data_IF_477223795516
#
_entry.id   IF_477223795516
#
_cell.length_a   1.000
_cell.length_b   1.000
_cell.length_c   1.000
_cell.angle_alpha   90.00
_cell.angle_beta   90.00
_cell.angle_gamma   90.00
#
_symmetry.space_group_name_H-M   'P 1'
#
loop_
_entity.id
_entity.type
_entity.pdbx_description
1 polymer ?
#
# COMPACT_ATOMS: atom_id res chain seq x y z
N UNK A 1 -14.70 10.80 -23.48
CA UNK A 1 -14.17 11.57 -22.76
C UNK A 1 -14.78 10.88 -21.38
N UNK A 2 -14.10 10.90 -20.32
CA UNK A 2 -14.83 10.17 -18.79
C UNK A 2 -15.32 11.42 -18.09
N UNK A 3 -15.96 11.92 -17.67
CA UNK A 3 -16.06 13.04 -16.77
C UNK A 3 -15.17 12.94 -16.08
N UNK A 4 -14.79 14.43 -15.36
CA UNK A 4 -13.81 14.00 -13.92
C UNK A 4 -14.33 14.51 -12.68
N UNK A 5 -14.88 13.34 -12.10
CA UNK A 5 -15.76 13.59 -11.12
C UNK A 5 -14.67 14.37 -9.66
N UNK A 6 -14.89 15.89 -9.71
CA UNK A 6 -14.53 16.37 -8.54
C UNK A 6 -15.15 16.91 -6.91
N UNK A 7 -14.86 16.48 -6.12
CA UNK A 7 -15.38 16.14 -4.67
C UNK A 7 -15.63 17.62 -4.21
N UNK A 8 -17.05 17.63 -4.21
CA UNK A 8 -17.52 19.23 -3.30
C UNK A 8 -16.80 18.93 -1.52
N UNK A 9 -16.87 20.32 -1.36
CA UNK A 9 -16.40 20.50 -0.13
C UNK A 9 -17.60 20.54 0.93
N UNK A 10 -17.00 20.10 2.22
CA UNK A 10 -18.36 20.16 3.16
C UNK A 10 -18.00 21.20 4.53
N UNK A 11 -18.73 21.35 5.24
CA UNK A 11 -18.27 22.08 6.19
C UNK A 11 -18.90 21.63 7.72
N UNK A 12 -18.18 20.85 8.73
CA UNK A 12 -18.64 20.55 10.17
C UNK A 12 -18.40 21.18 10.52
N UNK A 13 -19.33 22.28 12.23
CA UNK A 13 -18.81 22.88 13.43
C UNK A 13 -17.86 23.74 12.69
N UNK A 14 -17.38 24.70 11.89
CA UNK A 14 -16.99 25.68 11.24
C UNK A 14 -15.74 24.95 10.66
N UNK A 15 -15.48 23.99 10.64
CA UNK A 15 -14.42 23.37 10.01
C UNK A 15 -14.39 22.37 8.55
N UNK A 16 -13.69 23.24 7.59
CA UNK A 16 -14.41 22.73 6.21
C UNK A 16 -13.39 21.58 5.65
N UNK A 17 -14.16 20.34 5.03
CA UNK A 17 -13.37 19.18 4.38
C UNK A 17 -13.39 19.32 3.08
N UNK A 18 -12.62 19.54 2.19
CA UNK A 18 -12.39 19.55 0.32
C UNK A 18 -12.79 18.46 -0.04
N UNK A 19 -12.44 17.28 0.41
CA UNK A 19 -12.47 16.27 -0.47
C UNK A 19 -13.18 14.76 0.63
N UNK A 20 -14.74 14.87 1.36
CA UNK A 20 -14.81 14.02 2.75
C UNK A 20 -14.93 12.99 2.70
N UNK A 21 -15.03 12.23 1.14
CA UNK A 21 -15.37 10.87 0.89
C UNK A 21 -14.23 10.56 0.69
N UNK A 22 -13.41 10.98 0.02
CA UNK A 22 -11.60 10.60 -0.15
C UNK A 22 -11.33 10.67 1.06
N UNK A 23 -11.28 11.34 1.84
CA UNK A 23 -10.84 11.70 3.50
C UNK A 23 -11.11 10.66 4.56
N UNK A 24 -12.52 10.19 4.64
CA UNK A 24 -13.28 8.93 4.77
C UNK A 24 -12.42 7.54 4.36
N UNK A 25 -12.45 7.20 3.28
CA UNK A 25 -12.36 6.25 2.91
C UNK A 25 -10.71 5.97 2.87
N UNK A 26 -9.52 7.13 2.77
CA UNK A 26 -7.99 7.07 3.53
C UNK A 26 -7.99 6.74 4.80
N UNK A 27 -9.05 7.22 5.50
CA UNK A 27 -9.00 6.91 6.82
C UNK A 27 -9.05 5.45 7.75
N UNK A 28 -10.61 4.77 6.37
CA UNK A 28 -10.98 3.50 6.71
C UNK A 28 -9.44 2.63 6.11
N UNK A 29 -8.77 3.00 5.16
CA UNK A 29 -7.47 2.17 4.61
C UNK A 29 -6.76 2.24 6.48
N UNK A 30 -6.44 3.40 6.41
CA UNK A 30 -5.44 3.61 7.65
C UNK A 30 -6.04 2.48 8.96
N UNK A 31 -7.51 2.80 9.14
CA UNK A 31 -7.69 2.21 10.40
C UNK A 31 -7.82 0.58 10.04
N UNK A 32 -7.67 -0.22 8.85
CA UNK A 32 -7.52 -1.79 8.72
C UNK A 32 -5.96 -1.69 8.63
N UNK A 33 -5.25 -0.71 8.54
CA UNK A 33 -3.89 -0.52 8.54
C UNK A 33 -3.21 -0.80 10.05
N UNK A 34 -3.37 -0.26 10.29
CA UNK A 34 -3.59 0.12 12.30
C UNK A 34 -4.02 -1.22 12.65
N UNK A 35 -4.99 -1.91 12.48
CA UNK A 35 -5.79 -3.11 13.06
C UNK A 35 -4.68 -4.12 12.43
N UNK A 36 -4.44 -4.34 11.55
CA UNK A 36 -2.91 -5.49 10.98
C UNK A 36 -2.12 -5.15 11.52
N UNK A 37 -1.37 -3.95 12.09
CA UNK A 37 0.12 -3.95 12.98
C UNK A 37 -0.12 -4.33 14.32
N UNK A 38 -1.63 -4.14 15.10
CA UNK A 38 -1.84 -4.51 16.18
C UNK A 38 -1.68 -5.83 16.34
N UNK A 39 -2.85 -6.51 15.08
CA UNK A 39 -2.56 -8.06 15.36
C UNK A 39 -1.17 -9.20 14.98
N UNK A 40 -0.51 -8.26 13.96
CA UNK A 40 0.61 -8.70 13.42
C UNK A 40 1.71 -9.07 15.22
N UNK A 41 1.27 -8.01 15.89
CA UNK A 41 2.06 -7.51 16.79
C UNK A 41 1.98 -8.83 18.15
N UNK A 42 0.94 -9.23 17.96
CA UNK A 42 0.15 -10.21 19.48
C UNK A 42 0.77 -11.85 18.45
N UNK A 43 1.07 -11.93 17.43
CA UNK A 43 1.67 -13.24 16.66
C UNK A 43 2.36 -13.78 17.28
N UNK A 44 3.22 -15.11 17.92
CA UNK A 44 3.91 -15.20 18.51
C UNK A 44 5.07 -15.23 17.99
N UNK A 45 5.21 -16.00 16.68
CA UNK A 45 6.43 -16.22 16.10
C UNK A 45 7.33 -14.78 16.07
N UNK A 46 8.69 -15.42 15.80
CA UNK A 46 9.27 -14.10 15.79
C UNK A 46 10.29 -14.54 14.55
N UNK A 47 11.02 -13.26 14.06
CA UNK A 47 11.83 -13.45 12.84
C UNK A 47 11.48 -11.57 11.95
N UNK A 48 12.06 -11.92 10.91
CA UNK A 48 12.29 -10.26 9.72
C UNK A 48 11.44 -10.41 9.17
N UNK A 49 11.16 -11.40 8.87
CA UNK A 49 9.26 -11.84 7.85
C UNK A 49 8.10 -10.71 8.62
N UNK A 50 7.89 -11.39 10.07
CA UNK A 50 6.96 -10.31 10.50
C UNK A 50 7.40 -9.47 10.99
N UNK A 51 8.77 -8.58 11.32
CA UNK A 51 9.24 -7.41 11.14
C UNK A 51 8.43 -6.38 10.02
N UNK A 52 8.92 -6.99 8.78
CA UNK A 52 8.49 -6.00 7.65
C UNK A 52 6.93 -6.33 7.70
N UNK A 53 6.08 -7.28 7.21
CA UNK A 53 4.72 -7.18 7.18
C UNK A 53 4.10 -6.34 8.20
N UNK A 54 4.70 -6.08 9.78
CA UNK A 54 4.34 -5.14 10.65
C UNK A 54 4.70 -4.05 10.74
N UNK A 55 5.82 -3.47 9.94
CA UNK A 55 5.95 -2.30 9.93
C UNK A 55 5.71 -1.26 8.44
N UNK A 56 5.58 -2.33 7.47
CA UNK A 56 4.34 -2.76 6.05
C UNK A 56 3.33 -1.88 6.56
N UNK A 57 2.33 -2.31 7.04
CA UNK A 57 1.00 -2.09 8.05
C UNK A 57 1.02 -0.53 8.71
N UNK A 58 1.82 -0.45 9.67
CA UNK A 58 2.22 0.38 10.48
C UNK A 58 2.59 2.13 9.39
N UNK A 59 3.36 1.91 8.22
CA UNK A 59 3.65 2.92 7.90
C UNK A 59 2.76 2.86 6.67
N UNK A 60 2.23 1.74 5.92
CA UNK A 60 1.16 2.26 4.70
C UNK A 60 -0.30 2.88 5.69
N UNK A 61 -0.61 2.52 6.70
CA UNK A 61 -1.87 3.37 7.61
C UNK A 61 -1.13 4.63 7.79
N UNK A 62 0.35 4.93 8.38
CA UNK A 62 0.73 6.22 8.41
C UNK A 62 0.16 7.31 7.24
N UNK A 63 0.39 6.15 5.92
CA UNK A 63 0.82 6.96 4.76
C UNK A 63 -0.61 7.43 4.04
N UNK A 64 -1.95 6.55 4.42
CA UNK A 64 -3.50 7.00 4.46
C UNK A 64 -3.63 7.41 4.98
N UNK A 65 -3.38 7.57 6.14
CA UNK A 65 -4.28 8.57 7.03
C UNK A 65 -3.33 10.19 7.05
N UNK A 66 -2.40 10.60 6.71
CA UNK A 66 -1.89 12.16 6.42
C UNK A 66 -2.20 12.07 5.13
N UNK A 67 -2.62 10.86 3.87
CA UNK A 67 -3.38 11.40 2.31
C UNK A 67 -4.80 11.79 2.81
N UNK A 68 -5.40 11.17 3.93
CA UNK A 68 -6.70 11.68 3.91
C UNK A 68 -6.25 13.26 4.49
N UNK A 69 -5.89 13.02 5.62
CA UNK A 69 -6.11 14.29 6.23
C UNK A 69 -5.28 15.51 5.40
N UNK A 70 -4.32 15.31 5.28
CA UNK A 70 -3.25 16.56 4.30
C UNK A 70 -3.30 16.57 2.86
N UNK A 71 -3.54 15.41 2.58
CA UNK A 71 -3.81 15.20 1.09
C UNK A 71 -4.89 15.25 0.26
N UNK A 72 -6.41 15.41 1.10
CA UNK A 72 -7.54 15.45 0.49
C UNK A 72 -8.52 16.00 1.78
N UNK A 73 -8.44 16.55 3.30
CA UNK A 73 -9.26 17.01 3.85
C UNK A 73 -8.96 18.65 4.24
N UNK A 74 -7.87 19.08 4.37
CA UNK A 74 -7.21 20.56 4.86
C UNK A 74 -6.49 20.84 3.43
N UNK A 75 -6.47 20.40 2.95
CA UNK A 75 -5.58 20.92 1.25
C UNK A 75 -5.85 22.88 1.59
N UNK A 76 -7.55 23.08 1.74
CA UNK A 76 -7.22 24.86 2.44
C UNK A 76 -6.61 25.44 2.96
N UNK A 77 -5.47 24.76 3.76
CA UNK A 77 -5.25 25.28 4.87
C UNK A 77 -3.29 24.89 4.37
N UNK A 78 -3.29 23.67 3.51
CA UNK A 78 -1.97 23.12 3.50
C UNK A 78 -1.63 23.45 2.38
N UNK A 79 0.32 23.63 2.02
CA UNK A 79 0.44 23.81 0.81
C UNK A 79 0.74 22.05 -0.10
N UNK A 80 0.73 21.91 -1.43
CA UNK A 80 0.72 20.59 -1.98
C UNK A 80 1.90 19.83 -1.60
N UNK A 81 2.85 20.40 -0.87
CA UNK A 81 4.16 19.67 -0.28
C UNK A 81 3.90 18.83 0.99
N UNK A 82 2.68 19.27 0.95
CA UNK A 82 2.09 18.21 2.73
C UNK A 82 1.77 16.48 1.73
N UNK A 83 1.46 16.26 0.77
CA UNK A 83 1.07 15.56 0.20
C UNK A 83 2.51 14.57 0.37
N UNK A 84 3.67 15.18 -0.34
CA UNK A 84 4.86 14.01 0.49
C UNK A 84 4.64 13.24 1.02
N UNK A 85 4.12 13.68 2.50
CA UNK A 85 4.25 13.15 3.20
C UNK A 85 3.59 11.54 3.38
N UNK A 86 2.32 11.36 2.82
CA UNK A 86 1.85 10.32 2.62
C UNK A 86 2.65 9.33 1.36
N UNK A 87 2.99 10.28 0.45
CA UNK A 87 3.64 9.65 -0.72
C UNK A 87 4.71 9.08 -0.73
N UNK A 88 5.59 9.30 0.49
CA UNK A 88 7.05 8.94 0.92
C UNK A 88 6.73 8.00 1.65
N UNK A 89 5.09 7.47 2.88
CA UNK A 89 5.59 6.66 3.29
C UNK A 89 4.33 5.54 2.41
N UNK A 90 3.98 5.85 1.53
CA UNK A 90 3.29 5.14 0.79
C UNK A 90 4.50 4.02 0.17
N UNK A 91 5.71 4.85 -0.33
CA UNK A 91 6.81 3.99 -0.86
C UNK A 91 7.85 3.24 0.03
N UNK A 92 7.53 3.40 0.88
CA UNK A 92 8.35 2.57 2.31
C UNK A 92 8.35 1.63 2.32
N UNK A 93 6.12 1.63 2.81
CA UNK A 93 5.06 0.40 2.55
C UNK A 93 6.05 -0.39 1.82
N UNK A 94 5.62 -0.15 0.68
CA UNK A 94 6.24 -1.15 -0.54
C UNK A 94 7.65 -1.91 -0.49
N UNK A 95 8.22 -0.72 -0.43
CA UNK A 95 9.56 -1.28 -0.30
C UNK A 95 9.44 -2.53 1.41
N UNK A 96 8.97 -2.03 2.35
CA UNK A 96 8.89 -3.59 3.27
C UNK A 96 8.02 -4.61 3.10
N UNK A 97 6.97 -4.70 2.64
CA UNK A 97 6.42 -6.00 2.10
C UNK A 97 6.83 -6.41 1.05
N UNK A 98 7.99 -5.67 -0.34
CA UNK A 98 8.69 -6.81 -0.62
C UNK A 98 9.97 -7.62 -0.20
N UNK A 99 10.28 -6.81 1.26
CA UNK A 99 11.54 -7.62 2.18
C UNK A 99 10.59 -8.86 2.88
N UNK A 100 9.49 -8.14 3.13
CA UNK A 100 8.33 -9.65 4.37
C UNK A 100 8.76 -10.57 3.02
N UNK A 101 8.17 -10.57 1.93
CA UNK A 101 8.69 -11.71 0.73
C UNK A 101 9.69 -12.44 0.11
N UNK A 102 10.55 -11.83 0.79
CA UNK A 102 11.89 -11.87 0.28
C UNK A 102 12.27 -12.64 1.67
N UNK A 103 12.29 -12.56 2.38
CA UNK A 103 12.37 -13.44 3.95
C UNK A 103 11.50 -14.89 3.54
N UNK A 104 10.57 -14.96 3.72
CA UNK A 104 9.18 -15.80 3.49
C UNK A 104 10.07 -16.84 1.67
N UNK A 105 11.01 -16.07 0.81
CA UNK A 105 11.66 -16.94 0.09
C UNK A 105 13.09 -17.43 0.38
N UNK A 106 13.41 -17.12 1.32
CA UNK A 106 15.35 -17.39 1.57
C UNK A 106 15.55 -18.74 1.50
N UNK A 107 14.44 -19.52 2.76
CA UNK A 107 14.96 -21.12 2.01
C UNK A 107 14.21 -21.15 1.17
N UNK A 108 14.22 -21.14 0.27
CA UNK A 108 13.36 -22.13 -1.24
C UNK A 108 14.57 -21.68 -1.98
N UNK A 109 15.20 -19.85 -1.74
CA UNK A 109 16.46 -19.80 -3.09
C UNK A 109 17.74 -19.84 -2.71
N UNK A 110 18.19 -19.98 -4.22
CA UNK A 110 20.26 -19.94 -3.50
C UNK A 110 20.75 -18.83 -2.60
N UNK A 111 21.86 -18.77 -1.68
CA UNK A 111 22.33 -18.08 -1.02
C UNK A 111 22.37 -16.70 -2.34
N UNK A 112 22.38 -15.18 -1.49
CA UNK A 112 22.66 -14.09 -1.92
C UNK A 112 21.22 -13.49 -3.59
N UNK A 113 20.54 -14.49 -3.71
CA UNK A 113 19.45 -14.19 -4.57
C UNK A 113 18.44 -12.96 -4.29
N UNK A 114 18.25 -13.47 -2.62
CA UNK A 114 17.52 -12.13 -1.89
C UNK A 114 18.11 -11.22 -1.68
N UNK A 115 19.24 -11.18 -1.27
CA UNK A 115 20.50 -9.88 -0.97
C UNK A 115 20.49 -8.95 -2.66
N UNK A 116 20.50 -9.68 -3.91
CA UNK A 116 20.52 -8.70 -4.89
C UNK A 116 19.21 -8.33 -5.12
N UNK A 117 17.94 -8.96 -4.76
CA UNK A 117 16.87 -8.32 -4.71
C UNK A 117 16.98 -7.60 -3.67
N UNK A 118 17.14 -7.71 -2.94
CA UNK A 118 16.98 -6.05 -1.73
C UNK A 118 17.82 -5.27 -2.12
N UNK A 119 18.75 -5.16 -2.84
CA UNK A 119 19.94 -3.67 -3.09
C UNK A 119 18.96 -3.72 -4.38
N UNK A 120 18.87 -4.42 -5.56
CA UNK A 120 17.63 -3.69 -6.49
C UNK A 120 16.74 -2.86 -6.41
N UNK A 121 15.67 -3.29 -5.27
CA UNK A 121 14.65 -3.18 -4.71
C UNK A 121 14.97 -1.91 -3.83
N UNK A 122 15.83 -1.60 -3.22
CA UNK A 122 16.53 -0.23 -2.45
C UNK A 122 17.06 0.95 -3.20
N UNK A 123 17.28 0.38 -4.26
CA UNK A 123 18.11 1.22 -5.34
C UNK A 123 16.56 1.53 -6.34
N UNK A 124 15.94 0.80 -6.70
CA UNK A 124 14.79 1.44 -7.58
C UNK A 124 13.74 2.35 -6.25
N UNK A 125 13.71 2.21 -5.47
CA UNK A 125 13.08 3.13 -4.23
C UNK A 125 13.74 4.30 -3.65
N UNK A 126 15.06 4.27 -3.74
CA UNK A 126 15.47 5.61 -3.58
C UNK A 126 15.46 6.62 -5.12
N UNK A 127 15.55 6.26 -5.77
CA UNK A 127 15.91 6.46 -7.07
C UNK A 127 13.75 7.36 -7.56
N UNK A 128 12.81 6.33 -6.92
CA UNK A 128 11.44 6.94 -6.70
C UNK A 128 11.34 8.01 -5.85
N UNK A 129 12.32 7.70 -4.51
CA UNK A 129 11.88 8.81 -3.64
C UNK A 129 12.57 9.66 -4.26
N UNK A 130 13.95 10.15 -4.33
CA UNK A 130 14.59 10.98 -5.61
C UNK A 130 13.67 11.99 -6.26
N UNK A 131 12.88 10.88 -6.87
CA UNK A 131 12.10 11.75 -7.95
C UNK A 131 10.50 12.59 -7.65
N UNK A 132 10.22 11.83 -6.58
CA UNK A 132 8.84 12.48 -5.80
C UNK A 132 9.50 13.36 -5.16
N UNK A 133 10.86 13.52 -4.17
CA UNK A 133 10.97 15.07 -3.85
C UNK A 133 11.25 16.07 -4.47
N UNK A 134 11.99 15.61 -5.94
CA UNK A 134 12.19 16.51 -6.68
C UNK A 134 11.20 17.50 -7.58
N UNK A 135 10.57 16.31 -8.07
CA UNK A 135 9.54 16.62 -9.25
C UNK A 135 8.43 17.31 -8.29
N UNK A 136 7.93 16.49 -7.41
CA UNK A 136 6.45 16.73 -6.60
C UNK A 136 5.46 15.95 -7.60
N UNK A 137 5.64 15.05 -8.03
CA UNK A 137 4.95 14.01 -9.15
C UNK A 137 4.54 13.21 -8.27
N UNK A 138 3.07 12.64 -8.39
CA UNK A 138 2.60 11.03 -7.66
C UNK A 138 3.03 10.06 -8.90
N UNK A 139 3.72 10.45 -9.97
CA UNK A 139 4.08 9.34 -10.42
C UNK A 139 5.23 8.54 -10.94
N UNK A 140 5.65 9.20 -10.16
CA UNK A 140 7.11 8.33 -9.43
C UNK A 140 6.24 6.99 -7.97
N UNK A 141 5.73 7.27 -7.40
CA UNK A 141 4.88 6.76 -6.51
C UNK A 141 4.18 5.79 -7.03
N UNK A 142 3.68 5.95 -8.26
CA UNK A 142 2.49 5.44 -9.12
C UNK A 142 3.17 3.99 -9.62
N UNK A 143 4.50 4.05 -10.32
CA UNK A 143 5.61 3.40 -10.79
C UNK A 143 6.29 2.25 -9.82
N UNK A 144 6.68 3.22 -8.95
CA UNK A 144 7.16 2.50 -7.99
C UNK A 144 6.11 1.22 -7.06
N UNK A 145 4.63 1.50 -7.05
CA UNK A 145 4.10 1.06 -6.36
C UNK A 145 3.35 -0.47 -7.40
N UNK A 146 3.64 -0.08 -8.66
CA UNK A 146 2.83 -1.35 -9.68
C UNK A 146 4.57 -2.65 -10.12
N UNK A 147 5.58 -1.48 -9.52
CA UNK A 147 6.86 -2.45 -9.80
C UNK A 147 7.41 -3.04 -8.35
N UNK A 148 7.06 -2.42 -6.98
CA UNK A 148 7.10 -3.52 -6.01
C UNK A 148 6.30 -4.27 -5.96
N UNK A 149 4.78 -3.80 -6.19
CA UNK A 149 3.67 -4.97 -5.63
C UNK A 149 3.37 -5.81 -6.70
N UNK A 150 3.43 -5.84 -7.90
CA UNK A 150 3.13 -6.55 -9.42
C UNK A 150 4.50 -7.21 -9.58
N UNK A 151 5.57 -6.72 -9.68
CA UNK A 151 6.97 -7.12 -10.21
C UNK A 151 7.56 -7.96 -9.32
N UNK A 152 7.84 -7.18 -7.94
CA UNK A 152 8.11 -7.86 -7.10
C UNK A 152 7.69 -8.74 -6.00
N UNK A 153 6.76 -8.01 -5.46
CA UNK A 153 5.89 -8.65 -4.44
C UNK A 153 5.03 -10.53 -5.48
N UNK A 154 4.46 -9.69 -6.23
CA UNK A 154 3.60 -11.20 -7.35
C UNK A 154 4.67 -12.17 -7.84
N UNK A 155 5.72 -11.58 -8.31
CA UNK A 155 6.41 -12.74 -8.88
C UNK A 155 7.03 -13.41 -7.89
N UNK A 156 7.39 -12.96 -6.52
CA UNK A 156 7.89 -13.86 -5.57
C UNK A 156 6.63 -14.26 -4.60
N UNK A 157 5.56 -14.14 -4.62
CA UNK A 157 4.34 -14.43 -4.18
C UNK A 157 4.03 -15.96 -4.98
N UNK A 158 4.28 -15.90 -6.09
CA UNK A 158 4.09 -16.66 -7.55
C UNK A 158 5.08 -17.65 -7.41
N UNK A 159 6.51 -17.43 -7.26
CA UNK A 159 7.78 -18.60 -6.77
C UNK A 159 7.47 -19.08 -5.97
N UNK A 160 7.11 -19.03 -4.52
CA UNK A 160 7.20 -19.02 -3.12
C UNK A 160 5.77 -20.45 -3.17
N UNK A 161 4.64 -19.79 -3.69
CA UNK A 161 3.73 -20.97 -4.10
C UNK A 161 3.92 -21.85 -4.64
N UNK A 162 4.38 -22.01 -6.01
CA UNK A 162 4.69 -23.21 -6.95
C UNK A 162 5.30 -24.03 -6.24
N UNK A 163 6.39 -23.65 -5.19
CA UNK A 163 7.55 -24.43 -4.58
C UNK A 163 6.43 -24.87 -2.93
N UNK A 164 5.92 -24.44 -2.59
CA UNK A 164 5.07 -24.47 -1.47
C UNK A 164 3.91 -24.90 -1.12
N UNK A 165 3.18 -24.29 -2.31
CA UNK A 165 1.91 -24.36 -1.97
C UNK A 165 0.80 -23.74 -0.98
N UNK A 166 1.71 -23.20 -0.32
CA UNK A 166 0.87 -22.02 0.96
C UNK A 166 -0.07 -20.99 0.55
N UNK A 167 -1.05 -21.33 1.44
CA UNK A 167 -2.37 -21.11 1.51
C UNK A 167 -2.19 -19.56 1.96
N UNK A 168 -1.25 -19.20 3.08
CA UNK A 168 -1.06 -17.21 2.87
C UNK A 168 -0.44 -16.68 1.69
N UNK A 169 0.12 -17.59 0.94
CA UNK A 169 0.69 -16.79 -0.53
C UNK A 169 -0.61 -17.21 -1.54
N UNK A 170 -1.00 -17.74 -1.18
CA UNK A 170 -1.90 -17.32 -2.34
C UNK A 170 -2.82 -16.53 -2.21
N UNK A 171 -3.41 -16.41 -0.99
CA UNK A 171 -4.28 -14.98 -0.03
C UNK A 171 -3.32 -14.11 -0.65
N UNK A 172 -2.39 -13.47 -0.45
CA UNK A 172 -1.46 -12.63 -0.94
C UNK A 172 -1.20 -12.05 -2.14
N UNK A 173 -1.57 -13.15 -3.02
CA UNK A 173 -1.43 -13.37 -4.17
C UNK A 173 -2.71 -12.72 -4.97
N UNK A 174 -3.64 -13.09 -4.48
CA UNK A 174 -4.71 -12.72 -4.68
C UNK A 174 -5.35 -10.97 -4.34
N UNK A 175 -4.44 -10.80 -3.18
CA UNK A 175 -4.35 -9.56 -2.60
C UNK A 175 -4.21 -8.39 -3.32
N UNK A 176 -2.62 -8.96 -4.10
CA UNK A 176 -1.89 -8.04 -5.22
C UNK A 176 -2.85 -8.06 -7.01
N UNK A 177 -3.57 -9.42 -7.05
CA UNK A 177 -4.66 -8.76 -8.10
C UNK A 177 -6.07 -7.57 -7.71
N UNK A 178 -6.47 -7.81 -6.68
CA UNK A 178 -7.44 -6.65 -6.33
C UNK A 178 -6.96 -5.46 -6.04
N UNK A 179 -5.20 -5.07 -5.76
CA UNK A 179 -4.43 -4.01 -6.06
C UNK A 179 -4.13 -3.20 -7.04
N UNK A 180 -4.04 -4.37 -8.21
CA UNK A 180 -4.35 -3.73 -9.52
C UNK A 180 -5.49 -3.68 -9.94
N UNK A 181 -6.69 -3.73 -9.30
CA UNK A 181 -7.76 -3.27 -10.29
C UNK A 181 -8.29 -1.96 -9.52
N UNK A 182 -7.33 -1.67 -8.45
CA UNK A 182 -7.70 -0.50 -8.15
C UNK A 182 -6.20 0.33 -8.70
N UNK A 183 -5.68 0.14 -9.21
CA UNK A 183 -4.71 1.15 -9.84
C UNK A 183 -5.11 1.21 -10.95
N UNK A 184 -5.86 0.20 -12.41
CA UNK A 184 -6.52 0.76 -13.36
C UNK A 184 -7.96 1.88 -12.72
N UNK A 185 -8.55 1.58 -11.70
CA UNK A 185 -9.60 2.47 -11.47
C UNK A 185 -9.11 4.14 -11.46
N UNK A 186 -8.34 4.01 -10.67
CA UNK A 186 -6.84 4.85 -10.49
C UNK A 186 -6.61 5.99 -11.53
N UNK A 187 -6.02 4.83 -12.97
CA UNK A 187 -5.57 5.10 -13.74
C UNK A 187 -6.37 5.84 -14.61
N UNK A 188 -7.52 5.08 -14.81
CA UNK A 188 -8.72 5.40 -16.20
C UNK A 188 -9.41 6.55 -15.48
N UNK A 189 -9.58 7.45 -14.09
CA UNK A 189 -10.32 7.67 -13.61
C UNK A 189 -11.57 7.38 -13.28
N UNK A 190 -12.07 6.30 -13.14
CA UNK A 190 -13.48 5.47 -13.19
C UNK A 190 -14.00 5.74 -11.66
N UNK A 191 -15.13 6.77 -12.14
CA UNK A 191 -16.10 7.12 -10.68
C UNK A 191 -17.42 7.18 -11.05
N UNK A 192 -17.84 6.74 -10.35
CA UNK A 192 -19.34 6.93 -10.04
C UNK A 192 -20.25 8.34 -10.08
N UNK A 193 -19.81 9.04 -9.56
CA UNK A 193 -20.62 10.51 -9.03
C UNK A 193 -19.66 11.47 -8.34
N UNK A 194 -19.77 12.76 -8.45
CA UNK A 194 -19.08 13.65 -7.51
C UNK A 194 -18.57 13.56 -5.80
N UNK A 195 -19.25 12.41 -5.49
CA UNK A 195 -19.45 12.40 -3.95
C UNK A 195 -19.05 10.42 -4.04
N UNK A 196 -18.58 9.72 -4.93
CA UNK A 196 -18.01 8.34 -5.19
C UNK A 196 -17.22 8.36 -6.48
N UNK A 197 -15.96 9.22 -6.84
CA UNK A 197 -14.89 8.81 -7.69
C UNK A 197 -14.05 8.24 -7.74
N UNK A 198 -13.27 8.17 -8.63
CA UNK A 198 -12.25 7.10 -9.10
C UNK A 198 -11.01 6.70 -7.43
N UNK A 199 -10.62 7.80 -6.50
CA UNK A 199 -9.95 8.48 -5.95
C UNK A 199 -10.87 7.14 -4.54
N UNK A 200 -12.16 7.69 -4.28
CA UNK A 200 -12.95 6.69 -3.48
C UNK A 200 -12.81 5.45 -3.68
N UNK A 201 -12.93 4.67 -4.86
CA UNK A 201 -13.31 3.28 -5.42
C UNK A 201 -12.04 3.01 -5.37
N UNK A 202 -11.11 3.70 -5.70
CA UNK A 202 -9.62 2.53 -5.41
C UNK A 202 -9.41 2.72 -4.15
N UNK A 203 -9.50 3.67 -3.13
CA UNK A 203 -9.29 3.40 -1.47
C UNK A 203 -9.73 2.56 -1.00
N UNK A 204 -11.13 2.22 -1.54
CA UNK A 204 -11.90 1.08 -0.95
C UNK A 204 -11.28 -0.16 -1.26
N UNK A 205 -11.16 -0.08 -2.40
CA UNK A 205 -10.70 -1.61 -2.88
C UNK A 205 -9.07 -1.92 -2.72
N UNK A 206 -8.27 -1.18 -2.47
CA UNK A 206 -6.98 -0.98 -1.62
C UNK A 206 -7.12 -1.30 -0.22
N UNK A 207 -8.27 -0.70 0.51
CA UNK A 207 -8.73 -1.50 1.77
C UNK A 207 -8.97 -3.14 2.11
N UNK A 208 -9.60 -3.45 0.77
CA UNK A 208 -10.20 -5.06 1.07
C UNK A 208 -8.89 -5.44 0.63
N UNK A 209 -7.88 -5.10 -0.71
CA UNK A 209 -6.16 -5.48 -0.59
C UNK A 209 -5.67 -5.41 0.49
N UNK A 210 -5.60 -4.79 1.25
CA UNK A 210 -5.12 -4.35 2.69
C UNK A 210 -5.01 -5.71 3.44
N UNK A 211 -6.45 -5.32 3.74
CA UNK A 211 -7.30 -7.09 4.65
C UNK A 211 -6.74 -8.37 4.44
N UNK A 212 -6.56 -8.54 2.89
CA UNK A 212 -6.21 -9.57 2.46
C UNK A 212 -5.02 -10.09 2.68
N UNK A 213 -3.94 -8.86 2.78
CA UNK A 213 -2.30 -8.69 2.88
C UNK A 213 -2.29 -9.18 4.26
N UNK A 214 -3.15 -8.60 5.15
CA UNK A 214 -3.61 -9.00 6.52
C UNK A 214 -3.27 -10.36 6.68
N UNK A 215 -4.48 -10.90 6.37
CA UNK A 215 -5.04 -12.55 6.74
C UNK A 215 -3.78 -13.41 5.85
N UNK A 216 -3.10 -13.06 4.55
CA UNK A 216 -1.87 -13.83 3.96
C UNK A 216 -1.09 -13.91 5.17
N UNK A 217 -0.42 -12.93 5.39
CA UNK A 217 0.62 -12.61 6.56
C UNK A 217 0.45 -13.46 7.98
N UNK A 218 -0.92 -13.44 8.18
CA UNK A 218 -1.05 -14.13 9.19
C UNK A 218 -0.97 -15.52 8.97
N UNK A 219 -1.68 -16.16 8.11
CA UNK A 219 -1.36 -17.41 7.57
C UNK A 219 0.11 -17.95 7.14
N UNK A 220 0.88 -17.15 6.61
CA UNK A 220 1.54 -17.40 6.38
C UNK A 220 2.70 -17.39 7.96
N UNK A 221 2.37 -16.88 9.12
CA UNK A 221 3.15 -16.81 9.55
C UNK A 221 2.63 -18.03 11.09
N UNK A 222 1.39 -18.42 11.19
CA UNK A 222 0.76 -19.78 11.56
C UNK A 222 1.51 -21.09 11.07
N UNK A 223 1.86 -20.96 9.57
CA UNK A 223 2.54 -22.09 8.94
C UNK A 223 3.63 -22.12 8.99
N UNK A 224 4.52 -21.36 9.35
CA UNK A 224 5.99 -21.20 10.12
C UNK A 224 6.56 -22.00 11.30
N UNK A 225 5.34 -22.21 12.24
CA UNK A 225 5.41 -23.15 12.94
C UNK A 225 5.37 -24.53 13.08
#
# INVERSE_FOLDING_TARGET
>A
MFEKFVQPSIEILNIRIDEPITTATDLLLAAICFYAFLQIRKQECTGRGKRYFKYYFLVLGLGAMTGGLFGHAFQYRLTEGWKLVSWVLTLGSVALIAHALMEVAKPLVKPGICRILSRFNVLIFALALFFTLWSMAFSAVKYYTIFGMVVMVGSLCYYIYRKTGSRGVLVLMGAVGIGILSAIIFSFEWGLSPWFNHNDISHVILTFSAFSVYKGAVLIMEGSI
#
